data_IF_116545528870
#
_entry.id   IF_116545528870
#
_cell.length_a   1.000
_cell.length_b   1.000
_cell.length_c   1.000
_cell.angle_alpha   90.00
_cell.angle_beta   90.00
_cell.angle_gamma   90.00
#
_symmetry.space_group_name_H-M   'P 1'
#
loop_
_entity.id
_entity.type
_entity.pdbx_description
1 polymer ?
#
# COMPACT_ATOMS: atom_id res chain seq x y z
N UNK A 1 -11.65 -12.65 20.86
CA UNK A 1 -12.19 -14.19 20.12
C UNK A 1 -10.98 -15.08 19.62
N UNK A 2 -10.91 -16.15 20.20
CA UNK A 2 -9.91 -17.22 19.27
C UNK A 2 -9.83 -16.79 18.13
N UNK A 3 -8.85 -17.40 17.12
CA UNK A 3 -8.94 -17.09 15.51
C UNK A 3 -8.44 -18.73 15.45
N UNK A 4 -9.97 -19.56 16.21
CA UNK A 4 -9.66 -21.19 15.39
C UNK A 4 -10.45 -21.07 14.02
N UNK A 5 -10.54 -22.27 13.70
CA UNK A 5 -10.97 -22.84 12.44
C UNK A 5 -12.20 -21.77 11.62
N UNK A 6 -12.84 -22.94 13.19
CA UNK A 6 -14.61 -22.28 12.93
C UNK A 6 -15.14 -20.29 12.65
N UNK A 7 -14.17 -19.90 13.46
CA UNK A 7 -14.36 -18.17 12.90
C UNK A 7 -13.99 -17.63 11.78
N UNK A 8 -12.78 -18.09 11.64
CA UNK A 8 -12.15 -18.18 10.17
C UNK A 8 -13.10 -18.44 8.82
N UNK A 9 -13.23 -19.82 9.02
CA UNK A 9 -14.32 -20.53 7.71
C UNK A 9 -15.53 -19.95 8.16
N UNK A 10 -16.12 -18.95 8.58
CA UNK A 10 -17.08 -18.12 9.48
C UNK A 10 -16.47 -16.23 8.26
N UNK A 11 -15.70 -16.13 9.03
CA UNK A 11 -15.53 -15.01 8.08
C UNK A 11 -15.34 -15.10 6.94
N UNK A 12 -14.51 -15.89 6.28
CA UNK A 12 -14.06 -16.25 4.92
C UNK A 12 -15.35 -16.51 4.01
N UNK A 13 -16.50 -16.76 4.88
CA UNK A 13 -17.87 -17.41 3.76
C UNK A 13 -18.26 -15.60 4.45
N UNK A 14 -18.56 -15.24 5.39
CA UNK A 14 -19.69 -13.72 5.32
C UNK A 14 -18.72 -12.48 5.59
N UNK A 15 -17.70 -12.36 5.89
CA UNK A 15 -16.91 -10.84 5.79
C UNK A 15 -16.96 -10.53 4.56
N UNK A 16 -17.35 -9.08 4.49
CA UNK A 16 -17.03 -8.23 3.26
C UNK A 16 -15.78 -8.24 2.68
N UNK A 17 -15.08 -7.80 3.83
CA UNK A 17 -13.16 -8.03 3.48
C UNK A 17 -12.74 -8.83 3.21
N UNK A 18 -12.81 -10.05 3.29
CA UNK A 18 -12.26 -11.51 3.16
C UNK A 18 -12.88 -12.21 2.10
N UNK A 19 -14.06 -11.60 1.24
CA UNK A 19 -14.77 -11.87 0.19
C UNK A 19 -14.42 -10.80 -1.03
N UNK A 20 -14.02 -9.71 -0.89
CA UNK A 20 -13.28 -9.02 -1.64
C UNK A 20 -12.04 -9.35 -1.87
N UNK A 21 -11.58 -9.74 -1.01
CA UNK A 21 -9.50 -10.00 -0.87
C UNK A 21 -9.67 -11.48 -1.97
N UNK A 22 -10.60 -12.68 -1.81
CA UNK A 22 -10.72 -13.99 -2.63
C UNK A 22 -11.51 -13.51 -3.78
N UNK A 23 -12.41 -12.45 -4.10
CA UNK A 23 -12.47 -12.59 -5.73
C UNK A 23 -11.44 -12.30 -6.32
N UNK A 24 -11.83 -12.93 -7.85
CA UNK A 24 -11.29 -12.68 -9.21
C UNK A 24 -11.28 -11.32 -9.44
N UNK A 25 -12.30 -10.00 -8.88
CA UNK A 25 -12.23 -8.85 -9.65
C UNK A 25 -11.62 -8.17 -8.10
N UNK A 26 -10.75 -8.71 -7.46
CA UNK A 26 -10.08 -7.91 -6.31
C UNK A 26 -9.10 -7.02 -6.80
N UNK A 27 -8.21 -7.32 -7.79
CA UNK A 27 -7.18 -5.95 -8.34
C UNK A 27 -8.34 -4.93 -9.05
N UNK A 28 -8.91 -4.84 -9.17
CA UNK A 28 -10.02 -4.03 -10.35
C UNK A 28 -10.66 -3.12 -9.18
N UNK A 29 -11.56 -3.92 -8.37
CA UNK A 29 -12.19 -3.42 -7.16
C UNK A 29 -11.25 -2.54 -5.87
N UNK A 30 -10.18 -3.28 -5.46
CA UNK A 30 -9.47 -2.64 -4.78
C UNK A 30 -8.45 -1.15 -5.59
N UNK A 31 -8.08 -1.47 -6.50
CA UNK A 31 -7.18 -0.14 -6.78
C UNK A 31 -8.12 0.90 -7.63
N UNK A 32 -9.79 0.38 -7.80
CA UNK A 32 -10.30 1.50 -8.44
C UNK A 32 -11.38 2.35 -7.30
N UNK A 33 -11.21 1.85 -6.15
CA UNK A 33 -12.03 2.07 -4.62
C UNK A 33 -10.85 2.81 -3.86
N UNK A 34 -9.78 2.46 -3.96
CA UNK A 34 -8.24 3.14 -3.62
C UNK A 34 -8.36 4.46 -3.99
N UNK A 35 -8.46 4.67 -5.49
CA UNK A 35 -8.15 6.03 -5.88
C UNK A 35 -9.25 6.46 -5.92
N UNK A 36 -10.56 6.31 -6.27
CA UNK A 36 -12.17 7.13 -6.29
C UNK A 36 -12.05 7.59 -4.49
N UNK A 37 -11.81 7.35 -3.73
CA UNK A 37 -12.07 7.06 -2.43
C UNK A 37 -10.96 7.51 -1.27
N UNK A 38 -10.08 6.78 -1.12
CA UNK A 38 -9.02 6.95 -0.60
C UNK A 38 -7.94 7.93 -0.64
N UNK A 39 -7.16 7.86 -1.51
CA UNK A 39 -6.35 8.57 -2.24
C UNK A 39 -6.69 10.14 -2.46
N UNK A 40 -8.03 10.32 -2.85
CA UNK A 40 -8.16 11.81 -2.60
C UNK A 40 -9.22 12.13 -1.26
N UNK A 41 -8.80 11.39 -0.06
CA UNK A 41 -10.08 11.27 0.93
C UNK A 41 -11.80 11.70 0.55
N UNK A 42 -12.15 11.04 -0.41
CA UNK A 42 -13.20 11.48 -0.43
C UNK A 42 -14.54 10.71 0.39
N UNK A 43 -15.67 10.46 0.81
CA UNK A 43 -16.17 9.91 1.54
C UNK A 43 -17.45 9.36 0.68
N UNK A 44 -18.07 10.11 0.22
CA UNK A 44 -19.23 10.05 -0.74
C UNK A 44 -18.98 10.67 -2.33
N UNK A 45 -19.73 9.57 -3.19
CA UNK A 45 -19.34 10.40 -4.65
C UNK A 45 -20.72 9.87 -5.31
N UNK A 46 -21.53 11.02 -5.78
CA UNK A 46 -22.67 10.63 -6.60
C UNK A 46 -22.65 9.16 -7.87
N UNK A 47 -23.53 8.54 -7.95
CA UNK A 47 -23.70 7.42 -8.58
C UNK A 47 -23.29 7.69 -10.39
N UNK A 48 -23.59 8.95 -10.33
CA UNK A 48 -22.83 9.16 -12.03
C UNK A 48 -21.22 8.94 -12.44
N UNK A 49 -21.01 10.31 -11.36
CA UNK A 49 -19.44 10.55 -11.41
C UNK A 49 -18.74 9.53 -10.57
N UNK A 50 -19.34 8.48 -10.53
CA UNK A 50 -18.35 7.13 -9.48
C UNK A 50 -18.46 6.13 -10.92
N UNK A 51 -19.69 5.77 -11.70
CA UNK A 51 -19.93 5.16 -12.73
C UNK A 51 -19.32 5.73 -14.17
N UNK A 52 -19.19 7.05 -14.12
CA UNK A 52 -17.77 7.15 -15.42
C UNK A 52 -16.79 7.65 -15.16
N UNK A 53 -16.27 7.82 -14.08
CA UNK A 53 -15.14 7.06 -13.32
C UNK A 53 -14.31 5.69 -13.56
N UNK A 54 -15.19 4.92 -13.17
CA UNK A 54 -15.22 3.51 -13.36
C UNK A 54 -15.03 3.25 -14.90
N UNK A 55 -16.02 3.65 -15.88
CA UNK A 55 -15.82 3.66 -16.96
C UNK A 55 -14.96 3.37 -17.61
N UNK A 56 -14.12 4.37 -17.89
CA UNK A 56 -12.81 5.41 -17.99
C UNK A 56 -11.62 4.56 -17.30
N UNK A 57 -11.86 3.53 -16.13
CA UNK A 57 -10.81 2.51 -15.79
C UNK A 57 -10.83 0.97 -16.67
N UNK A 58 -12.25 0.80 -16.87
CA UNK A 58 -12.30 -0.14 -17.48
C UNK A 58 -12.03 -0.12 -19.12
N UNK A 59 -12.41 1.02 -19.61
CA UNK A 59 -12.08 0.96 -21.23
C UNK A 59 -10.31 1.21 -20.95
N UNK A 60 -9.50 1.64 -20.20
CA UNK A 60 -8.10 1.41 -19.87
C UNK A 60 -7.63 0.01 -19.76
N UNK A 61 -8.20 -0.51 -18.94
CA UNK A 61 -7.86 -2.02 -18.45
C UNK A 61 -8.20 -2.83 -19.68
N UNK A 62 -9.48 -2.78 -20.80
CA UNK A 62 -9.68 -3.38 -21.96
C UNK A 62 -8.64 -3.10 -23.09
N UNK A 63 -7.81 -2.13 -23.05
CA UNK A 63 -7.20 -1.47 -23.75
C UNK A 63 -5.89 -2.71 -23.47
N UNK A 64 -5.42 -2.71 -22.29
CA UNK A 64 -4.43 -3.44 -21.82
C UNK A 64 -4.50 -5.12 -21.77
N UNK A 65 -5.65 -5.65 -21.25
CA UNK A 65 -6.46 -7.14 -21.34
C UNK A 65 -6.88 -8.04 -22.47
N UNK A 66 -7.60 -6.71 -23.59
CA UNK A 66 -8.32 -6.90 -24.44
C UNK A 66 -9.53 -6.76 -24.17
N UNK A 67 -10.46 -6.80 -25.28
CA UNK A 67 -12.03 -6.34 -25.07
C UNK A 67 -13.12 -7.23 -24.55
N UNK A 68 -12.86 -8.64 -24.17
CA UNK A 68 -13.35 -8.90 -23.40
C UNK A 68 -13.29 -9.35 -22.27
N UNK A 69 -12.49 -8.24 -21.28
CA UNK A 69 -12.26 -7.78 -20.14
C UNK A 69 -13.41 -6.64 -19.69
N UNK A 70 -14.06 -7.63 -18.47
CA UNK A 70 -15.13 -6.91 -17.58
C UNK A 70 -16.10 -5.74 -19.18
N UNK A 71 -17.10 -7.24 -19.00
CA UNK A 71 -17.92 -6.76 -20.39
C UNK A 71 -19.02 -6.22 -19.98
N UNK A 72 -19.05 -5.67 -18.35
CA UNK A 72 -20.56 -5.18 -18.29
C UNK A 72 -20.38 -3.88 -18.08
N UNK A 73 -20.93 -2.71 -17.90
CA UNK A 73 -21.04 -1.63 -18.25
C UNK A 73 -20.80 -1.17 -16.46
N UNK A 74 -20.52 -0.05 -15.91
CA UNK A 74 -19.47 0.08 -14.85
C UNK A 74 -21.09 0.59 -13.68
N UNK A 75 -21.90 1.31 -13.52
CA UNK A 75 -23.01 0.97 -12.98
C UNK A 75 -23.57 -0.44 -12.38
N UNK A 76 -23.79 -1.29 -13.34
CA UNK A 76 -23.89 -2.67 -13.06
C UNK A 76 -22.65 -3.25 -12.16
N UNK A 77 -21.25 -3.53 -12.26
CA UNK A 77 -20.47 -3.17 -11.28
C UNK A 77 -20.62 -2.48 -9.46
N UNK A 78 -20.96 -1.45 -9.87
CA UNK A 78 -20.84 -0.62 -8.93
C UNK A 78 -21.83 -1.04 -7.87
N UNK A 79 -23.48 -1.42 -8.86
CA UNK A 79 -24.74 -1.82 -7.97
C UNK A 79 -24.37 -3.55 -7.49
N UNK A 80 -23.66 -4.30 -7.90
CA UNK A 80 -22.94 -5.36 -7.21
C UNK A 80 -22.51 -5.04 -6.45
N UNK A 81 -21.48 -4.64 -6.54
CA UNK A 81 -20.74 -4.03 -5.10
C UNK A 81 -21.01 -3.51 -4.07
N UNK A 82 -22.51 -2.84 -4.24
CA UNK A 82 -23.08 -2.47 -3.18
C UNK A 82 -23.88 -3.80 -2.97
N UNK A 83 -24.44 -4.90 -3.42
CA UNK A 83 -25.81 -5.83 -3.27
C UNK A 83 -25.05 -6.54 -1.29
N UNK A 84 -26.03 -6.92 -1.06
CA UNK A 84 -26.01 -7.50 0.41
C UNK A 84 -24.94 -8.57 0.61
N UNK A 85 -24.55 -9.31 -0.99
CA UNK A 85 -24.22 -10.23 -1.22
C UNK A 85 -22.67 -9.89 -1.03
N UNK A 86 -22.23 -8.64 -1.84
CA UNK A 86 -20.83 -7.73 -1.60
C UNK A 86 -20.69 -7.49 -0.43
N UNK A 87 -21.49 -6.26 0.22
CA UNK A 87 -21.20 -5.45 0.90
C UNK A 87 -19.79 -4.69 0.86
N UNK A 88 -19.28 -4.39 -0.16
CA UNK A 88 -18.05 -3.57 -0.48
C UNK A 88 -18.15 -1.95 -0.66
N UNK A 89 -19.61 -1.68 -1.11
CA UNK A 89 -20.18 -0.15 -0.80
C UNK A 89 -21.46 -0.10 -0.25
N UNK A 90 -21.75 0.81 0.55
CA UNK A 90 -22.91 1.18 0.86
C UNK A 90 -23.65 2.35 -0.52
N UNK A 91 -24.94 1.31 -0.81
CA UNK A 91 -25.52 2.29 -1.89
C UNK A 91 -26.44 3.42 -1.11
N UNK A 92 -26.75 4.62 -1.21
CA UNK A 92 -28.02 5.74 -0.66
C UNK A 92 -28.05 6.92 -1.07
N UNK A 93 -29.80 7.58 -0.99
CA UNK A 93 -29.78 8.55 -0.88
C UNK A 93 -30.22 9.63 -0.34
N UNK A 94 -29.89 10.65 -0.68
CA UNK A 94 -29.94 12.04 -0.08
C UNK A 94 -31.72 12.54 0.01
N UNK A 95 -31.79 12.87 1.21
CA UNK A 95 -33.13 13.09 1.19
C UNK A 95 -33.36 14.69 0.41
N UNK A 96 -34.39 14.24 -0.76
CA UNK A 96 -35.01 15.21 -1.04
C UNK A 96 -34.16 15.28 -2.80
N UNK A 97 -33.24 14.47 -2.81
CA UNK A 97 -32.91 14.04 -4.44
C UNK A 97 -33.24 12.70 -4.74
N UNK A 98 -33.28 12.61 -6.03
CA UNK A 98 -33.54 10.94 -6.55
C UNK A 98 -31.87 10.65 -6.71
N UNK A 99 -31.12 11.15 -6.42
CA UNK A 99 -29.65 10.96 -7.32
C UNK A 99 -28.96 9.76 -6.07
N UNK A 100 -28.59 8.89 -6.62
CA UNK A 100 -28.11 7.80 -6.04
C UNK A 100 -26.42 7.93 -5.53
N UNK A 101 -26.05 7.80 -4.29
CA UNK A 101 -24.85 7.90 -3.98
C UNK A 101 -24.16 6.63 -3.03
N UNK A 102 -22.54 6.60 -3.61
CA UNK A 102 -22.11 5.40 -2.97
C UNK A 102 -20.51 6.31 -1.85
N UNK A 103 -20.86 5.09 -0.83
CA UNK A 103 -19.46 5.07 0.17
C UNK A 103 -19.30 3.77 0.43
N UNK A 104 -17.73 3.99 0.72
CA UNK A 104 -16.75 2.94 1.29
C UNK A 104 -17.56 2.34 2.88
N UNK A 105 -17.64 0.79 2.72
CA UNK A 105 -17.96 -0.01 3.72
C UNK A 105 -16.66 0.04 4.82
N UNK A 106 -16.30 0.18 6.12
CA UNK A 106 -15.69 0.01 6.94
C UNK A 106 -14.71 -1.10 6.70
N UNK A 107 -15.51 -2.24 6.33
CA UNK A 107 -14.46 -3.74 5.74
C UNK A 107 -13.79 -3.32 4.53
N UNK A 108 -14.17 -2.45 3.64
CA UNK A 108 -13.63 -2.43 2.60
C UNK A 108 -12.36 -2.15 2.59
N UNK A 109 -13.09 -0.89 3.41
CA UNK A 109 -11.99 0.49 3.79
C UNK A 109 -10.35 0.07 4.13
N UNK A 110 -10.81 -1.25 5.21
CA UNK A 110 -9.64 -1.53 6.19
C UNK A 110 -8.93 -2.63 5.42
N UNK A 111 -9.67 -3.75 4.41
CA UNK A 111 -8.86 -4.40 3.39
C UNK A 111 -8.17 -3.57 2.18
N UNK A 112 -8.49 -2.61 1.78
CA UNK A 112 -7.52 -1.77 1.21
C UNK A 112 -6.37 -1.24 1.84
N UNK A 113 -6.54 -0.98 2.66
CA UNK A 113 -5.87 -0.17 4.01
C UNK A 113 -4.54 -1.38 4.13
N UNK A 114 -4.65 -2.53 4.19
CA UNK A 114 -3.95 -3.95 4.43
C UNK A 114 -3.49 -3.63 3.29
N UNK A 115 -4.11 -4.10 1.97
CA UNK A 115 -2.81 -4.54 0.88
C UNK A 115 -2.37 -3.10 0.24
N UNK A 116 -2.15 -1.97 0.95
CA UNK A 116 -1.15 -0.80 0.97
C UNK A 116 -0.31 -0.81 1.45
N UNK A 117 -0.39 -1.26 3.02
CA UNK A 117 0.49 -1.93 3.68
C UNK A 117 1.75 -2.93 3.27
N UNK A 118 0.77 -4.21 2.82
CA UNK A 118 1.71 -5.35 2.16
C UNK A 118 2.72 -4.73 0.91
N UNK A 119 2.12 -3.56 0.25
CA UNK A 119 2.29 -3.00 -1.22
C UNK A 119 4.08 -2.02 -0.45
N UNK A 120 3.73 -1.24 0.28
CA UNK A 120 5.04 -0.32 1.28
C UNK A 120 5.76 -1.62 1.65
N UNK A 121 5.62 -2.23 2.91
CA UNK A 121 6.50 -3.91 3.40
C UNK A 121 7.59 -4.10 1.89
N UNK A 122 6.98 -4.69 1.53
CA UNK A 122 7.81 -5.08 0.45
C UNK A 122 9.02 -4.25 -0.40
N UNK A 123 8.54 -2.91 -0.35
CA UNK A 123 9.57 -1.65 -0.67
C UNK A 123 10.71 -1.83 0.23
N UNK A 124 10.16 -1.30 1.69
CA UNK A 124 10.98 -1.41 2.60
C UNK A 124 12.31 -2.55 2.64
N UNK A 125 11.39 -3.74 2.93
CA UNK A 125 12.47 -4.59 2.65
C UNK A 125 12.94 -5.01 1.47
N UNK A 126 13.07 -4.62 0.69
CA UNK A 126 13.92 -4.32 -0.47
C UNK A 126 15.15 -3.49 -0.88
N UNK A 127 14.36 -2.48 -0.13
CA UNK A 127 15.56 -1.10 -0.28
C UNK A 127 16.68 -1.18 1.39
N UNK A 128 15.85 -2.23 2.41
CA UNK A 128 17.05 -2.43 3.03
C UNK A 128 17.62 -3.20 3.03
N UNK A 129 17.39 -4.18 2.22
CA UNK A 129 18.32 -5.76 1.26
C UNK A 129 19.26 -4.95 0.58
N UNK A 130 19.25 -3.94 -0.36
CA UNK A 130 19.69 -3.67 -1.45
C UNK A 130 20.76 -2.77 -0.34
N UNK A 131 20.42 -1.56 0.44
CA UNK A 131 21.53 -1.32 1.45
C UNK A 131 22.55 -2.11 2.14
N UNK A 132 22.07 -3.40 2.70
CA UNK A 132 22.65 -4.62 3.70
C UNK A 132 23.56 -4.63 2.25
N UNK A 133 23.50 -5.39 0.97
CA UNK A 133 24.09 -5.50 0.01
C UNK A 133 25.50 -4.62 -0.71
N UNK A 134 24.91 -3.62 -0.15
CA UNK A 134 25.92 -2.11 -1.18
C UNK A 134 27.11 -1.96 0.71
N UNK A 135 26.50 -2.25 1.49
CA UNK A 135 27.34 -2.11 2.79
C UNK A 135 28.55 -3.53 3.00
N UNK A 136 27.92 -4.56 2.80
CA UNK A 136 28.57 -5.68 2.12
C UNK A 136 29.59 -5.80 1.14
N UNK A 137 29.34 -5.35 0.25
CA UNK A 137 30.08 -4.94 -1.45
C UNK A 137 31.22 -3.87 -0.74
N UNK A 138 30.82 -2.48 -0.24
CA UNK A 138 31.82 -2.02 0.41
C UNK A 138 32.76 -2.16 1.25
N UNK A 139 32.43 -3.08 2.29
CA UNK A 139 33.45 -3.71 2.88
C UNK A 139 34.04 -4.87 2.58
N UNK A 140 33.76 -5.25 1.77
CA UNK A 140 34.37 -6.42 1.09
C UNK A 140 35.70 -5.45 -0.03
N UNK A 141 35.06 -4.51 -0.80
CA UNK A 141 35.90 -3.82 -1.16
C UNK A 141 37.30 -2.76 -0.74
N UNK A 142 36.50 -2.66 0.37
CA UNK A 142 37.84 -1.98 1.31
C UNK A 142 38.67 -2.86 2.43
N UNK A 143 38.29 -4.07 2.30
CA UNK A 143 38.60 -5.37 2.72
C UNK A 143 39.88 -5.64 1.85
N UNK A 144 39.57 -6.06 0.71
CA UNK A 144 40.43 -6.34 -0.40
C UNK A 144 41.69 -5.43 -1.03
N UNK A 145 41.49 -4.16 -0.69
CA UNK A 145 43.22 -3.42 -0.93
C UNK A 145 43.84 -3.82 -0.54
N UNK A 146 44.97 -4.05 -1.42
CA UNK A 146 46.09 -4.58 -1.39
C UNK A 146 47.38 -4.21 -1.08
N UNK A 147 47.20 -2.99 -1.03
CA UNK A 147 48.54 -2.10 -0.73
C UNK A 147 48.33 -1.31 0.60
N UNK A 148 49.08 -1.51 1.31
CA UNK A 148 48.99 -1.37 2.53
C UNK A 148 49.17 0.51 2.88
N UNK A 149 49.81 0.97 2.06
CA UNK A 149 50.00 2.60 1.83
C UNK A 149 48.56 3.04 2.16
N UNK A 150 48.03 2.81 1.04
CA UNK A 150 46.32 3.07 0.75
C UNK A 150 45.27 2.45 1.82
N UNK A 151 45.83 1.48 2.37
CA UNK A 151 44.98 1.20 3.69
C UNK A 151 45.03 1.83 4.84
N UNK A 152 46.80 2.10 5.08
CA UNK A 152 47.12 3.15 6.52
C UNK A 152 46.06 4.63 6.20
N UNK A 153 46.39 4.90 5.07
CA UNK A 153 45.75 6.44 4.86
C UNK A 153 44.08 6.40 4.78
N UNK A 154 43.80 5.56 4.65
CA UNK A 154 41.72 5.03 4.88
C UNK A 154 41.49 5.15 6.07
N UNK A 155 42.68 4.09 6.94
CA UNK A 155 42.55 4.12 8.37
C UNK A 155 42.65 5.47 9.01
N UNK A 156 43.61 6.32 8.70
CA UNK A 156 43.45 7.63 9.38
C UNK A 156 42.76 8.57 9.10
N UNK A 157 42.08 8.30 8.13
CA UNK A 157 41.08 9.32 7.85
C UNK A 157 39.42 8.38 8.49
N UNK A 158 39.18 7.33 8.62
CA UNK A 158 38.28 7.14 9.82
C UNK A 158 38.27 7.67 10.82
N UNK A 159 39.25 7.47 11.40
CA UNK A 159 40.24 7.61 13.09
C UNK A 159 39.70 9.04 13.12
N UNK A 160 39.77 10.02 12.12
CA UNK A 160 40.20 11.61 12.36
C UNK A 160 38.16 12.19 12.45
N UNK A 161 37.49 11.13 11.30
CA UNK A 161 36.14 11.43 11.42
C UNK A 161 35.34 10.68 13.02
N UNK A 162 36.06 9.93 13.60
CA UNK A 162 35.23 9.23 14.68
C UNK A 162 35.76 10.15 15.70
N UNK A 163 36.89 10.88 15.91
CA UNK A 163 37.89 11.67 16.81
C UNK A 163 36.73 13.32 16.56
N UNK A 164 36.19 13.50 15.34
CA UNK A 164 35.75 14.75 15.31
C UNK A 164 34.01 14.53 15.53
N UNK A 165 33.40 13.18 15.89
CA UNK A 165 32.41 12.70 15.96
C UNK A 165 32.37 13.17 17.78
N UNK A 166 33.48 12.36 18.45
CA UNK A 166 33.55 12.23 19.91
C UNK A 166 33.93 13.71 20.05
N UNK A 167 34.41 14.40 19.36
CA UNK A 167 34.42 16.30 20.07
C UNK A 167 32.86 17.04 19.73
N UNK A 168 32.31 16.61 19.18
CA UNK A 168 30.90 16.83 18.85
C UNK A 168 30.05 16.54 20.17
N UNK A 169 29.73 15.38 20.33
CA UNK A 169 29.33 14.56 21.60
C UNK A 169 29.86 15.40 22.74
N UNK A 170 31.22 15.56 22.97
CA UNK A 170 31.49 15.95 24.32
C UNK A 170 31.18 17.92 24.15
N UNK A 171 30.91 18.63 23.48
CA UNK A 171 30.46 19.55 23.04
C UNK A 171 29.03 19.82 23.10
N UNK A 172 28.54 18.74 23.78
CA UNK A 172 27.02 18.65 23.87
C UNK A 172 26.03 18.78 22.39
N UNK A 173 26.84 18.70 21.78
CA UNK A 173 25.59 17.97 19.92
C UNK A 173 25.59 16.27 20.37
N UNK A 174 24.72 15.67 20.57
CA UNK A 174 24.41 14.18 20.12
C UNK A 174 22.97 14.36 19.43
N UNK A 175 23.60 13.70 18.12
CA UNK A 175 22.38 13.48 17.37
C UNK A 175 21.66 12.70 17.87
N UNK A 176 19.72 13.57 18.03
CA UNK A 176 18.63 12.36 18.84
C UNK A 176 18.32 11.91 17.77
N UNK A 177 18.54 10.70 17.88
CA UNK A 177 17.59 9.45 16.80
C UNK A 177 16.30 9.32 17.08
N UNK A 178 16.26 10.14 15.67
CA UNK A 178 14.56 10.34 16.07
C UNK A 178 13.44 8.86 15.72
N UNK A 179 12.88 8.68 16.70
CA UNK A 179 12.22 7.26 17.08
C UNK A 179 11.26 7.41 16.06
N UNK A 180 11.21 7.93 14.90
CA UNK A 180 9.75 7.80 14.22
C UNK A 180 10.26 7.00 13.04
N UNK A 181 10.71 6.19 12.99
CA UNK A 181 10.86 4.83 12.03
C UNK A 181 10.57 3.49 12.62
N UNK A 182 9.53 3.36 13.41
CA UNK A 182 9.42 1.95 13.68
C UNK A 182 8.02 2.18 13.49
#
# INVERSE_FOLDING_TARGET
MPLDYVTLDALRSHHPAWRLLNSPHAPLVASFLHKAFIAPNVRVIAAVDLAEALEDQLFALRQQLGDEAFPRPALDYLNEWASPNKGWLRKFYKPGTDEAQFDLTPATEKAIAWLVQLSERQFVGTESRLLTLFDLLKQMNEGSEADPVKRVAELHRKRGEIDAEIARIEAGDVPVLDDTAL
#
